data_IF_960694319278
#
_entry.id   IF_960694319278
#
_cell.length_a   1.000
_cell.length_b   1.000
_cell.length_c   1.000
_cell.angle_alpha   90.00
_cell.angle_beta   90.00
_cell.angle_gamma   90.00
#
_symmetry.space_group_name_H-M   'P 1'
#
loop_
_entity.id
_entity.type
_entity.pdbx_description
1 polymer ?
#
# COMPACT_ATOMS: atom_id res chain seq x y z
N UNK A 1 -15.05 24.23 0.31
CA UNK A 1 -16.69 23.23 -0.13
C UNK A 1 -16.00 21.88 0.37
N UNK A 2 -16.87 21.21 1.53
CA UNK A 2 -16.75 19.89 2.44
C UNK A 2 -16.99 18.72 1.42
N UNK A 3 -16.48 17.69 0.41
CA UNK A 3 -17.02 17.10 -0.10
C UNK A 3 -17.70 16.09 0.84
N UNK A 4 -19.00 15.80 0.48
CA UNK A 4 -19.61 15.15 1.16
C UNK A 4 -19.39 13.01 1.32
N UNK A 5 -19.11 12.36 2.73
CA UNK A 5 -18.77 11.09 2.41
C UNK A 5 -20.05 10.35 1.71
N UNK A 6 -19.79 9.64 1.17
CA UNK A 6 -20.38 8.64 0.68
C UNK A 6 -20.42 6.98 0.72
N UNK A 7 -21.46 6.69 0.74
CA UNK A 7 -21.40 5.23 1.18
C UNK A 7 -21.02 4.19 0.29
N UNK A 8 -19.54 4.12 -0.07
CA UNK A 8 -19.55 2.95 -1.07
C UNK A 8 -18.85 1.80 -0.61
N UNK A 9 -18.59 0.48 -1.16
CA UNK A 9 -18.05 -0.32 -1.64
C UNK A 9 -16.73 -1.03 -2.01
N UNK A 10 -15.87 -0.97 -1.71
CA UNK A 10 -14.14 -1.32 -1.91
C UNK A 10 -14.11 -2.98 -2.93
N UNK A 11 -13.73 -3.43 -3.70
CA UNK A 11 -13.52 -4.47 -4.16
C UNK A 11 -12.23 -4.20 -4.75
N UNK A 12 -11.63 -5.53 -4.74
CA UNK A 12 -10.13 -5.54 -5.49
C UNK A 12 -10.94 -5.92 -7.19
N UNK A 13 -10.37 -5.50 -8.25
CA UNK A 13 -10.14 -5.38 -9.73
C UNK A 13 -9.09 -5.69 -10.51
N UNK A 14 -9.12 -6.67 -11.30
CA UNK A 14 -7.76 -7.23 -11.98
C UNK A 14 -8.12 -5.98 -13.31
N UNK A 15 -9.05 -5.31 -13.67
CA UNK A 15 -8.84 -4.40 -14.89
C UNK A 15 -9.32 -3.18 -14.35
N UNK A 16 -9.26 -2.15 -15.33
CA UNK A 16 -9.40 -0.86 -15.17
C UNK A 16 -10.68 -0.72 -16.75
N UNK A 17 -11.67 -0.66 -16.23
CA UNK A 17 -12.68 -0.22 -17.42
C UNK A 17 -12.49 0.94 -17.99
N UNK A 18 -12.78 1.65 -19.13
CA UNK A 18 -12.04 2.32 -20.11
C UNK A 18 -13.15 3.79 -19.71
N UNK A 19 -13.98 3.29 -19.32
CA UNK A 19 -14.53 4.55 -18.99
C UNK A 19 -14.43 5.07 -17.42
N UNK A 20 -13.80 4.52 -16.50
CA UNK A 20 -13.02 4.92 -15.37
C UNK A 20 -12.19 5.51 -15.40
N UNK A 21 -12.70 6.86 -14.03
CA UNK A 21 -11.35 7.76 -13.35
C UNK A 21 -10.54 7.34 -12.41
N UNK A 22 -9.21 7.00 -13.07
CA UNK A 22 -7.88 6.49 -12.62
C UNK A 22 -7.38 7.63 -11.57
N UNK A 23 -7.22 7.14 -10.56
CA UNK A 23 -6.63 8.15 -9.27
C UNK A 23 -5.06 6.95 -8.95
N UNK A 24 -4.46 7.58 -8.32
CA UNK A 24 -3.16 6.98 -7.64
C UNK A 24 -3.15 7.40 -6.39
N UNK A 25 -2.64 6.44 -5.76
CA UNK A 25 -2.37 5.89 -4.32
C UNK A 25 -2.13 7.32 -3.58
N UNK A 26 -0.81 7.59 -3.96
CA UNK A 26 -0.24 9.18 -3.59
C UNK A 26 -1.15 10.29 -3.36
N UNK A 27 -2.36 10.50 -4.77
CA UNK A 27 -3.46 11.42 -5.20
C UNK A 27 -4.24 11.32 -3.78
N UNK A 28 -4.32 10.41 -2.86
CA UNK A 28 -5.53 10.53 -1.72
C UNK A 28 -4.39 10.94 -0.63
N UNK A 29 -5.72 11.12 0.21
CA UNK A 29 -5.20 11.75 1.98
C UNK A 29 -4.89 10.40 2.19
N UNK A 30 -3.57 10.40 3.71
CA UNK A 30 -3.24 9.47 4.24
C UNK A 30 -4.80 8.93 4.80
N UNK A 31 -6.08 9.53 5.80
CA UNK A 31 -7.25 9.36 6.19
C UNK A 31 -7.96 8.40 4.85
N UNK A 32 -8.07 9.18 3.94
CA UNK A 32 -8.13 8.44 3.11
C UNK A 32 -8.38 7.07 2.70
N UNK A 33 -6.86 6.56 2.48
CA UNK A 33 -5.98 5.60 2.26
C UNK A 33 -6.21 4.75 3.14
N UNK A 34 -6.23 4.98 4.05
CA UNK A 34 -6.51 4.07 5.41
C UNK A 34 -8.03 3.25 5.29
N UNK A 35 -8.93 4.61 5.12
CA UNK A 35 -9.99 4.18 5.64
C UNK A 35 -10.51 2.91 4.24
N UNK A 36 -10.17 3.05 2.76
CA UNK A 36 -10.31 2.44 1.41
C UNK A 36 -9.21 0.99 2.07
N UNK A 37 -8.13 1.00 2.56
CA UNK A 37 -7.66 -0.11 2.69
C UNK A 37 -8.38 -1.51 3.77
N UNK A 38 -8.83 -0.56 4.65
CA UNK A 38 -9.82 -1.33 5.86
C UNK A 38 -11.20 -1.69 5.10
N UNK A 39 -11.98 -0.83 3.78
CA UNK A 39 -13.02 -1.31 3.10
C UNK A 39 -12.67 -2.89 2.38
N UNK A 40 -11.51 -2.77 2.14
CA UNK A 40 -11.27 -4.01 0.96
C UNK A 40 -11.59 -5.03 1.09
N UNK A 41 -13.14 -5.19 0.01
CA UNK A 41 -13.82 -6.93 0.10
C UNK A 41 -14.85 -6.94 0.97
N UNK A 42 -14.90 -5.79 2.55
CA UNK A 42 -15.90 -6.15 3.24
C UNK A 42 -17.11 -5.04 3.11
N UNK A 43 -17.61 -4.62 3.82
CA UNK A 43 -18.89 -3.94 4.43
C UNK A 43 -19.37 -2.51 3.69
N UNK A 44 -20.07 -2.49 2.82
CA UNK A 44 -20.37 -0.17 2.68
C UNK A 44 -19.68 0.06 3.57
N UNK A 45 -19.33 1.01 3.65
CA UNK A 45 -18.82 2.53 4.29
C UNK A 45 -19.21 4.37 4.08
N UNK A 46 -19.37 4.75 4.73
CA UNK A 46 -18.90 6.32 4.51
C UNK A 46 -17.30 6.53 4.06
N UNK A 47 -17.44 6.68 3.12
CA UNK A 47 -15.60 7.48 3.09
C UNK A 47 -15.61 8.65 2.32
N UNK A 48 -15.04 9.32 2.84
CA UNK A 48 -14.86 11.21 1.87
C UNK A 48 -13.66 11.31 0.81
N UNK A 49 -13.93 11.71 -0.40
CA UNK A 49 -13.03 12.01 -0.70
C UNK A 49 -12.23 11.11 -2.30
N UNK A 50 -13.24 10.30 -2.25
CA UNK A 50 -13.64 9.19 -3.99
C UNK A 50 -14.56 9.34 -4.19
N UNK A 51 -15.11 9.06 -5.10
CA UNK A 51 -16.34 9.36 -5.86
C UNK A 51 -16.54 7.49 -6.11
N UNK A 52 -17.70 7.09 -6.62
CA UNK A 52 -18.27 5.93 -7.39
C UNK A 52 -18.00 5.87 -8.66
N UNK A 53 -17.12 4.49 -8.53
CA UNK A 53 -16.44 3.90 -10.26
C UNK A 53 -15.07 4.91 -10.57
N UNK A 54 -14.70 5.65 -9.36
CA UNK A 54 -13.26 5.88 -9.26
C UNK A 54 -12.33 4.31 -9.36
N UNK A 55 -11.33 4.12 -9.79
CA UNK A 55 -10.48 3.07 -9.73
C UNK A 55 -8.92 3.17 -8.74
N UNK A 56 -8.46 3.11 -7.77
CA UNK A 56 -7.52 3.45 -6.87
C UNK A 56 -6.34 2.47 -7.30
N UNK A 57 -5.10 3.22 -7.99
CA UNK A 57 -4.09 2.26 -8.26
C UNK A 57 -2.95 2.18 -7.60
N UNK A 58 -2.10 1.15 -7.17
CA UNK A 58 -1.23 1.04 -6.37
C UNK A 58 0.04 0.72 -7.32
N UNK A 59 0.89 1.39 -8.16
CA UNK A 59 1.60 1.50 -8.40
C UNK A 59 2.81 1.93 -8.61
N UNK A 60 4.18 1.47 -9.02
CA UNK A 60 5.49 2.26 -8.71
C UNK A 60 5.42 2.99 -10.02
N UNK A 61 6.12 4.40 -9.93
CA UNK A 61 6.78 5.25 -11.05
C UNK A 61 7.84 4.94 -11.87
N UNK A 62 7.66 4.90 -12.77
CA UNK A 62 9.33 5.09 -13.85
C UNK A 62 9.16 5.69 -14.41
N UNK A 63 10.54 6.62 -14.28
CA UNK A 63 10.90 8.31 -14.57
C UNK A 63 12.01 7.64 -15.74
N UNK A 64 11.08 8.06 -17.20
CA UNK A 64 11.88 7.56 -18.93
C UNK A 64 12.68 8.85 -18.87
N UNK A 65 14.17 8.79 -18.20
CA UNK A 65 14.78 10.23 -18.61
C UNK A 65 15.93 9.68 -20.07
N UNK A 66 16.51 10.55 -20.71
CA UNK A 66 17.50 10.50 -21.78
C UNK A 66 18.55 10.00 -20.57
N UNK A 67 18.78 8.75 -21.68
CA UNK A 67 20.26 8.11 -20.86
C UNK A 67 21.32 9.40 -21.35
N UNK A 68 22.21 9.85 -20.05
CA UNK A 68 23.10 10.43 -20.24
C UNK A 68 24.40 9.19 -20.27
N UNK A 69 25.40 9.66 -21.54
CA UNK A 69 26.24 8.52 -21.49
C UNK A 69 27.40 8.43 -21.09
N UNK A 70 27.56 9.97 -20.24
CA UNK A 70 28.59 10.28 -19.40
C UNK A 70 28.70 9.66 -18.45
N UNK A 71 27.31 8.96 -17.33
CA UNK A 71 27.09 8.17 -16.22
C UNK A 71 26.69 7.19 -15.73
N UNK A 72 26.70 6.42 -17.39
CA UNK A 72 26.59 4.99 -16.56
C UNK A 72 28.18 4.14 -16.72
N UNK A 73 28.62 4.95 -15.74
CA UNK A 73 30.17 4.24 -15.04
C UNK A 73 29.49 3.66 -13.75
N UNK A 74 28.61 4.03 -13.05
CA UNK A 74 28.50 3.32 -11.76
C UNK A 74 26.89 4.16 -11.40
N UNK A 75 26.08 3.28 -11.47
CA UNK A 75 24.44 3.06 -10.39
C UNK A 75 24.09 2.13 -10.79
N UNK A 76 23.52 1.12 -9.98
CA UNK A 76 22.09 0.37 -10.01
C UNK A 76 22.39 -1.26 -9.11
N UNK A 77 23.52 -1.11 -8.15
CA UNK A 77 22.80 -1.51 -6.65
C UNK A 77 21.35 -1.27 -6.13
N UNK A 78 20.42 -1.86 -6.69
CA UNK A 78 19.07 -2.04 -5.93
C UNK A 78 19.56 -2.07 -4.54
N UNK A 79 19.63 -1.08 -3.55
CA UNK A 79 19.81 -1.59 -1.93
C UNK A 79 18.57 -2.32 -1.69
N UNK A 80 18.73 -4.02 -1.66
CA UNK A 80 17.81 -4.52 -1.26
C UNK A 80 17.17 -4.15 0.30
N UNK A 81 16.39 -3.46 0.12
CA UNK A 81 15.17 -3.66 1.61
C UNK A 81 15.99 -4.80 2.66
N UNK A 82 16.70 -4.39 3.37
CA UNK A 82 16.65 -5.34 4.74
C UNK A 82 15.67 -6.00 5.48
N UNK A 83 15.02 -7.73 4.63
CA UNK A 83 14.28 -7.81 5.19
C UNK A 83 14.68 -8.06 6.90
N UNK A 84 13.57 -7.67 7.70
CA UNK A 84 13.95 -7.23 8.96
C UNK A 84 13.63 -8.48 9.38
N UNK A 85 14.47 -9.55 10.57
CA UNK A 85 14.25 -11.11 10.52
C UNK A 85 13.18 -10.53 11.68
N UNK A 86 12.80 -11.98 11.47
CA UNK A 86 11.35 -12.40 12.56
C UNK A 86 12.12 -12.29 14.41
N UNK A 87 11.70 -11.51 15.03
CA UNK A 87 12.10 -11.61 16.48
C UNK A 87 11.53 -12.87 17.14
N UNK A 88 12.80 -13.97 17.22
CA UNK A 88 12.39 -15.01 17.56
C UNK A 88 12.45 -14.79 19.09
N UNK A 89 11.04 -15.51 19.71
CA UNK A 89 10.40 -15.70 20.51
C UNK A 89 11.12 -16.52 21.97
N UNK A 90 11.83 -16.03 22.68
CA UNK A 90 12.37 -16.46 23.84
C UNK A 90 11.66 -17.43 24.28
N UNK A 91 12.00 -18.27 24.05
CA UNK A 91 11.10 -19.52 25.16
C UNK A 91 12.36 -20.36 25.42
N UNK A 92 12.31 -19.53 26.74
CA UNK A 92 13.23 -20.34 28.16
C UNK A 92 12.29 -20.65 29.10
N UNK A 93 11.73 -22.17 28.79
CA UNK A 93 11.19 -22.79 29.50
C UNK A 93 12.45 -23.55 29.70
N UNK A 94 13.50 -23.32 31.04
CA UNK A 94 14.52 -24.30 31.85
C UNK A 94 13.59 -24.34 32.93
N UNK A 95 13.28 -25.91 32.93
CA UNK A 95 13.20 -26.66 33.70
C UNK A 95 14.52 -27.12 34.68
N UNK A 96 14.07 -26.86 35.88
CA UNK A 96 15.32 -27.30 36.38
C UNK A 96 15.09 -27.90 37.89
N UNK A 97 14.02 -29.30 37.88
CA UNK A 97 13.44 -30.08 39.39
C UNK A 97 14.45 -29.96 40.59
N UNK A 98 13.72 -30.60 41.78
CA UNK A 98 13.82 -30.07 42.89
C UNK A 98 14.95 -30.82 43.73
N UNK A 99 15.68 -29.98 45.00
CA UNK A 99 15.97 -30.19 45.46
C UNK A 99 15.92 -30.07 47.42
N UNK A 100 15.51 -30.50 48.42
CA UNK A 100 15.82 -29.62 49.73
C UNK A 100 14.19 -29.89 50.56
#
# INVERSE_FOLDING_TARGET
MTRQRERLTVRRTDEVPETATVRHVDQLSEGTLEELVGMVDGEPRPVAGVEAGEVVVFTSYLAVVRADPRRDGRTGAAESVETAEPVEADDRRADAGPVG
#
